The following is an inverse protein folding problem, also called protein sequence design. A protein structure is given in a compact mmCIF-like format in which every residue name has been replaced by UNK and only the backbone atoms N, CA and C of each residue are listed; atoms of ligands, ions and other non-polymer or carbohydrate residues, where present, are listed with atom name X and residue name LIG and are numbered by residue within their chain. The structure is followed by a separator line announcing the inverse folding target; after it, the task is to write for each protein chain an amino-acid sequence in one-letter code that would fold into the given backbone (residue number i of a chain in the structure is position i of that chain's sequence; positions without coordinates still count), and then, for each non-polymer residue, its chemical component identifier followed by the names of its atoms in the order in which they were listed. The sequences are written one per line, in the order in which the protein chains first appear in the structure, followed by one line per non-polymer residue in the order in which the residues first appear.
data_IF_652444722981
#
_entry.id   IF_652444722981
#
_cell.length_a   1.000
_cell.length_b   1.000
_cell.length_c   1.000
_cell.angle_alpha   90.00
_cell.angle_beta   90.00
_cell.angle_gamma   90.00
#
_symmetry.space_group_name_H-M   'P 1'
#
loop_
_entity.id
_entity.type
_entity.pdbx_description
1 polymer ?
#
# COMPACT_ATOMS: atom_id res chain seq x y z
N UNK A 1 5.46 4.52 12.98
CA UNK A 1 5.39 5.75 11.45
C UNK A 1 5.97 6.48 11.39
N UNK A 2 6.93 6.64 10.61
CA UNK A 2 8.11 7.80 9.90
C UNK A 2 7.30 8.54 9.23
N UNK A 3 8.15 10.02 9.46
CA UNK A 3 7.56 11.29 8.83
C UNK A 3 7.65 11.28 6.98
N UNK A 4 8.89 10.61 6.95
CA UNK A 4 8.63 10.24 5.26
C UNK A 4 7.61 9.41 4.73
N UNK A 5 7.29 8.52 5.45
CA UNK A 5 5.93 7.25 5.07
C UNK A 5 5.03 8.47 5.17
N UNK A 6 4.32 8.99 6.39
CA UNK A 6 3.17 10.18 6.06
C UNK A 6 3.08 11.04 5.01
N UNK A 7 4.99 10.98 4.29
CA UNK A 7 5.00 12.18 3.63
C UNK A 7 4.51 11.57 2.08
N UNK A 8 4.83 10.25 1.78
CA UNK A 8 4.74 9.52 0.99
C UNK A 8 3.56 9.19 0.60
N UNK A 9 2.92 8.71 1.61
CA UNK A 9 1.23 8.37 1.62
C UNK A 9 0.45 9.60 1.41
N UNK A 10 0.89 10.82 1.52
CA UNK A 10 0.05 12.20 0.73
C UNK A 10 0.57 12.35 -0.23
N UNK A 11 1.79 12.16 -0.43
CA UNK A 11 2.46 12.24 -2.34
C UNK A 11 1.58 11.36 -3.30
N UNK A 12 1.60 10.00 -2.71
CA UNK A 12 0.62 9.37 -3.57
C UNK A 12 -0.46 9.55 -4.15
N UNK A 13 -1.58 10.46 -3.59
CA UNK A 13 -2.57 11.13 -3.91
C UNK A 13 -2.52 11.93 -4.55
N UNK A 14 -0.99 12.81 -5.09
CA UNK A 14 -0.78 13.72 -5.85
C UNK A 14 -0.40 13.28 -7.23
N UNK A 15 -0.57 12.26 -7.40
CA UNK A 15 0.26 11.45 -8.74
C UNK A 15 -0.99 12.07 -9.58
N UNK A 16 -0.40 12.44 -10.92
CA UNK A 16 -0.83 13.06 -12.44
C UNK A 16 -1.51 12.20 -12.83
N UNK A 17 -1.40 11.00 -13.00
CA UNK A 17 -1.66 9.50 -13.56
C UNK A 17 -1.84 8.41 -12.48
N UNK A 18 -3.10 8.04 -12.77
CA UNK A 18 -3.70 6.90 -11.75
C UNK A 18 -2.44 5.45 -11.79
N UNK A 19 -2.10 5.01 -10.74
CA UNK A 19 -1.01 3.77 -10.74
C UNK A 19 -2.43 2.75 -11.14
N UNK A 20 -1.51 1.83 -12.04
CA UNK A 20 -2.56 0.56 -11.95
C UNK A 20 -2.99 -0.46 -11.19
N UNK A 21 -3.64 -1.06 -11.24
CA UNK A 21 -4.56 -1.98 -10.08
C UNK A 21 -3.42 -2.39 -9.36
N UNK A 22 -2.32 -3.31 -9.75
CA UNK A 22 -1.30 -4.30 -9.31
C UNK A 22 -0.51 -3.06 -7.94
N UNK A 23 0.39 -1.47 -8.69
CA UNK A 23 0.49 -0.71 -7.91
C UNK A 23 -0.56 -0.59 -6.79
N UNK A 24 -1.84 -0.24 -7.18
CA UNK A 24 -2.47 0.04 -5.94
C UNK A 24 -2.96 -0.63 -4.92
N UNK A 25 -2.64 -2.52 -4.78
CA UNK A 25 -2.58 -3.73 -4.45
C UNK A 25 -1.43 -3.41 -3.49
N UNK A 26 -0.86 -2.98 -4.20
CA UNK A 26 0.99 -3.12 -3.48
C UNK A 26 0.90 -2.07 -2.44
N UNK A 27 0.68 -0.70 -2.94
CA UNK A 27 0.58 0.40 -2.26
C UNK A 27 -0.42 0.32 -0.85
N UNK A 28 -1.33 -0.51 -0.82
CA UNK A 28 -2.44 -0.90 -0.05
C UNK A 28 -2.37 -1.47 0.87
N UNK A 29 -1.39 -2.72 0.80
CA UNK A 29 -0.74 -3.66 1.29
C UNK A 29 -0.08 -3.34 2.18
N UNK A 30 1.27 -2.69 1.43
CA UNK A 30 2.86 -1.99 2.36
C UNK A 30 2.01 -0.37 3.19
N UNK A 31 1.21 -0.02 2.95
CA UNK A 31 0.65 0.86 4.35
C UNK A 31 -0.34 0.04 4.82
N UNK A 32 -1.18 -0.89 4.51
CA UNK A 32 -1.46 -1.70 6.05
C UNK A 32 -0.65 -1.99 7.21
N UNK A 33 0.61 -2.69 6.35
CA UNK A 33 1.59 -3.38 7.23
C UNK A 33 2.31 -2.68 8.19
N UNK A 34 2.50 -0.95 7.42
CA UNK A 34 3.15 0.10 7.68
C UNK A 34 2.52 0.98 8.52
N UNK A 35 1.48 0.72 8.52
CA UNK A 35 0.42 1.33 9.60
C UNK A 35 0.60 0.70 11.12
N UNK A 36 0.98 -0.89 11.16
CA UNK A 36 1.12 -1.48 12.11
C UNK A 36 -0.66 -2.10 12.24
N UNK A 37 -1.29 -2.39 11.09
CA UNK A 37 -2.62 -2.37 11.81
C UNK A 37 -2.71 -4.41 11.80
N UNK A 38 -3.67 -4.54 12.20
CA UNK A 38 -3.35 -6.11 12.32
C UNK A 38 -4.62 -6.36 11.67
N UNK A 39 -4.16 -7.91 11.01
CA UNK A 39 -4.85 -8.40 9.84
C UNK A 39 -5.52 -9.15 10.28
N UNK A 40 -5.61 -9.87 11.52
CA UNK A 40 -6.61 -11.18 12.37
C UNK A 40 -7.79 -9.80 12.67
N UNK A 41 -7.91 -8.98 12.49
CA UNK A 41 -9.13 -7.93 12.65
C UNK A 41 -9.74 -7.37 11.44
N UNK A 42 -8.83 -7.71 9.82
CA UNK A 42 -9.89 -7.52 8.81
C UNK A 42 -10.73 -8.78 8.19
N UNK A 43 -11.88 -7.62 7.97
CA UNK A 43 -13.10 -8.37 7.70
C UNK A 43 -12.71 -9.41 6.11
N UNK A 44 -13.10 -10.17 6.74
CA UNK A 44 -13.31 -11.22 5.37
C UNK A 44 -13.75 -10.89 4.42
N UNK A 45 -13.62 -10.58 3.10
CA UNK A 45 -14.53 -9.77 2.39
C UNK A 45 -15.50 -10.85 1.36
N UNK A 46 -16.93 -10.55 1.62
CA UNK A 46 -17.86 -11.13 0.72
C UNK A 46 -17.53 -12.10 -0.65
N UNK A 47 -18.35 -13.10 -0.90
CA UNK A 47 -17.99 -13.58 -2.39
C UNK A 47 -18.00 -12.95 -3.39
N UNK A 48 -19.03 -11.73 -3.34
CA UNK A 48 -19.34 -11.18 -4.83
C UNK A 48 -17.99 -9.92 -4.58
N UNK A 49 -17.52 -9.68 -3.36
CA UNK A 49 -16.33 -8.30 -3.28
C UNK A 49 -15.12 -8.79 -4.01
N UNK A 50 -14.66 -8.96 -5.30
CA UNK A 50 -13.39 -9.05 -5.81
C UNK A 50 -12.63 -8.37 -5.85
N UNK A 51 -12.81 -6.63 -5.38
CA UNK A 51 -11.99 -5.93 -5.28
C UNK A 51 -11.19 -6.18 -3.75
N UNK A 52 -12.17 -6.45 -2.71
CA UNK A 52 -12.29 -6.75 -1.41
C UNK A 52 -10.75 -7.90 -1.34
N UNK A 53 -11.23 -8.85 -1.92
CA UNK A 53 -10.62 -10.33 -2.05
C UNK A 53 -9.22 -10.22 -2.26
N UNK A 54 -9.23 -8.93 -3.53
CA UNK A 54 -7.58 -8.51 -4.12
C UNK A 54 -6.84 -7.81 -2.70
N UNK A 55 -7.57 -6.60 -2.55
CA UNK A 55 -7.10 -5.94 -1.11
C UNK A 55 -6.57 -7.22 -0.03
N UNK A 56 -7.43 -7.95 0.30
CA UNK A 56 -7.05 -8.66 1.36
C UNK A 56 -6.35 -9.60 1.43
N UNK A 57 -6.03 -9.86 0.06
CA UNK A 57 -5.11 -10.88 -0.47
C UNK A 57 -3.62 -10.38 -0.68
N UNK A 58 -3.61 -9.42 -1.02
CA UNK A 58 -2.30 -8.30 -0.77
C UNK A 58 -1.82 -8.22 0.43
N UNK A 59 -2.90 -7.72 1.09
CA UNK A 59 -2.47 -7.57 2.53
C UNK A 59 -1.79 -8.54 3.31
N UNK A 60 -2.70 -10.14 3.39
CA UNK A 60 -1.95 -10.88 3.58
C UNK A 60 -1.00 -11.98 3.60
N UNK A 61 -0.62 -11.29 2.03
CA UNK A 61 0.61 -11.73 1.17
C UNK A 61 1.89 -11.02 2.02
N UNK A 62 1.72 -9.78 2.01
CA UNK A 62 2.84 -9.02 3.57
C UNK A 62 3.06 -9.48 4.13
N UNK A 63 1.98 -9.83 4.84
CA UNK A 63 1.86 -11.13 6.44
C UNK A 63 2.84 -12.41 6.66
N UNK A 64 2.05 -12.57 5.43
CA UNK A 64 2.44 -14.36 5.43
C UNK A 64 3.92 -13.77 5.00
N UNK A 65 4.22 -12.76 4.46
CA UNK A 65 6.21 -13.25 4.31
C UNK A 65 6.74 -12.39 5.26
N UNK A 66 6.30 -12.17 6.48
CA UNK A 66 6.85 -11.77 7.85
C UNK A 66 7.24 -10.20 7.46
N UNK A 67 6.84 -9.61 6.56
CA UNK A 67 7.11 -7.87 6.30
C UNK A 67 6.69 -7.35 7.62
N UNK A 68 7.65 -6.38 7.69
CA UNK A 68 7.65 -5.49 9.37
C UNK A 68 6.67 -4.52 9.34
N UNK A 69 6.77 -3.53 10.24
CA UNK A 69 5.83 -2.44 9.65
C UNK A 69 6.37 -1.12 9.38
N UNK A 70 8.40 -1.73 9.59
CA UNK A 70 9.23 -0.65 9.37
C UNK A 70 9.80 -1.01 8.06
N UNK A 71 9.72 -2.14 7.40
CA UNK A 71 10.56 -2.48 5.93
C UNK A 71 9.03 -2.47 5.30
N UNK A 72 8.06 -2.61 5.55
CA UNK A 72 6.71 -1.69 4.42
C UNK A 72 6.55 -1.01 4.67
N UNK A 73 7.00 0.46 5.58
CA UNK A 73 6.91 1.32 5.66
C UNK A 73 8.14 2.19 4.37
N UNK A 74 9.49 1.32 4.13
CA UNK A 74 10.54 1.97 3.41
C UNK A 74 10.48 1.00 1.91
N UNK A 75 9.60 -0.17 1.92
CA UNK A 75 8.75 -0.20 0.18
C UNK A 75 8.30 0.94 -0.19
N UNK A 76 7.27 1.31 0.73
CA UNK A 76 6.12 2.25 0.56
C UNK A 76 6.76 3.55 -0.09
N UNK A 77 7.51 3.82 0.95
CA UNK A 77 8.51 5.40 -0.34
C UNK A 77 9.01 4.51 -1.24
N UNK A 78 9.91 3.63 -1.50
CA UNK A 78 10.90 3.54 -2.71
C UNK A 78 9.56 3.64 -3.90
N UNK A 79 7.93 2.68 -3.37
CA UNK A 79 7.36 2.01 -4.56
C UNK A 79 6.52 4.02 -4.88
N UNK A 80 6.09 4.32 -3.93
CA UNK A 80 5.71 6.11 -4.16
C UNK A 80 6.56 6.72 -4.72
N UNK A 81 8.39 6.98 -4.83
CA UNK A 81 9.04 7.37 -5.45
C UNK A 81 9.41 7.08 -7.10
N UNK A 82 8.85 5.41 -7.03
CA UNK A 82 9.09 5.30 -8.44
C UNK A 82 7.78 5.53 -8.92
N UNK A 83 6.81 5.73 -8.98
CA UNK A 83 5.39 6.16 -8.99
C UNK A 83 5.82 7.86 -9.78
N UNK A 84 6.36 8.61 -8.83
CA UNK A 84 6.09 10.10 -9.14
C UNK A 84 6.87 10.53 -10.35
N UNK A 85 8.17 9.61 -10.50
CA UNK A 85 8.92 9.14 -11.19
C UNK A 85 8.42 8.81 -13.04
N UNK A 86 7.35 7.50 -12.82
CA UNK A 86 7.25 7.04 -14.13
C UNK A 86 4.88 7.88 -14.47
N UNK A 87 4.90 8.41 -13.51
CA UNK A 87 2.97 8.77 -13.74
C UNK A 87 3.32 10.22 -14.01
N UNK A 88 4.28 10.98 -13.07
CA UNK A 88 3.97 12.21 -13.01
C UNK A 88 3.67 12.47 -11.42
N UNK A 89 4.20 13.98 -10.93
CA UNK A 89 3.70 14.41 -9.72
C UNK A 89 3.87 16.02 -9.75
N UNK A 90 2.19 16.62 -9.03
CA UNK A 90 2.12 17.57 -8.36
C UNK A 90 2.79 18.31 -7.38
N UNK A 91 4.15 18.50 -6.91
CA UNK A 91 4.35 19.05 -6.10
C UNK A 91 3.83 19.85 -5.12
#
# INVERSE_FOLDING_TARGET
MSAEFKKAAEDSKKLKTTPSNDQLLELYALYKVGNGEDFEKAAKPGVFDMKGKYKYNAWKKEVDEGTTADGAQQRYIALVDKLKSELGFDA
#
